data_IF_599589124657
#
_entry.id   IF_599589124657
#
_cell.length_a   1.000
_cell.length_b   1.000
_cell.length_c   1.000
_cell.angle_alpha   90.00
_cell.angle_beta   90.00
_cell.angle_gamma   90.00
#
_symmetry.space_group_name_H-M   'P 1'
#
loop_
_entity.id
_entity.type
_entity.pdbx_description
1 polymer ?
#
# COMPACT_ATOMS: atom_id res chain seq x y z
N UNK A 1 5.87 27.57 7.97
CA UNK A 1 5.42 26.20 8.50
C UNK A 1 5.16 25.79 9.87
N UNK A 2 4.42 25.80 10.32
CA UNK A 2 4.24 25.21 11.62
C UNK A 2 4.30 24.18 11.51
N UNK A 3 4.38 23.27 12.76
CA UNK A 3 4.80 22.06 12.79
C UNK A 3 3.01 21.00 13.07
N UNK A 4 3.19 19.78 12.65
CA UNK A 4 2.39 18.88 12.79
C UNK A 4 2.14 18.49 14.29
N UNK A 5 0.83 18.81 14.80
CA UNK A 5 0.33 17.89 16.11
C UNK A 5 0.51 16.73 16.48
N UNK A 6 -0.16 16.13 15.14
CA UNK A 6 0.07 14.21 15.26
C UNK A 6 0.91 14.00 13.66
N UNK A 7 1.29 13.41 13.61
CA UNK A 7 2.24 12.42 12.70
C UNK A 7 1.89 11.29 12.22
N UNK A 8 1.35 10.91 10.99
CA UNK A 8 0.67 9.54 10.76
C UNK A 8 1.71 8.64 9.73
N UNK A 9 2.31 8.00 9.43
CA UNK A 9 3.78 7.30 8.77
C UNK A 9 2.83 6.13 8.22
N UNK A 10 2.38 6.34 7.02
CA UNK A 10 1.40 4.46 6.58
C UNK A 10 2.35 4.54 5.26
N UNK A 11 2.24 2.80 5.50
CA UNK A 11 2.77 2.03 4.29
C UNK A 11 1.53 2.27 3.18
N UNK A 12 1.43 1.76 2.09
CA UNK A 12 0.85 0.96 1.01
C UNK A 12 0.18 -0.36 1.80
N UNK A 13 -0.79 -0.64 0.86
CA UNK A 13 -1.42 -1.83 1.48
C UNK A 13 -1.06 -2.83 0.24
N UNK A 14 -0.88 -3.97 0.86
CA UNK A 14 -0.66 -5.31 -0.43
C UNK A 14 -0.68 -4.51 -1.79
N UNK A 15 0.34 -4.94 -2.35
CA UNK A 15 0.23 -4.52 -3.93
C UNK A 15 0.43 -6.10 -5.16
N UNK A 16 0.08 -5.24 -6.28
CA UNK A 16 0.02 -7.27 -7.10
C UNK A 16 1.81 -7.12 -6.94
N UNK A 17 2.75 -6.84 -6.93
CA UNK A 17 4.30 -6.80 -6.43
C UNK A 17 4.34 -7.74 -5.53
N UNK A 18 3.83 -6.98 -4.44
CA UNK A 18 4.06 -7.56 -3.24
C UNK A 18 3.72 -9.28 -3.59
N UNK A 19 2.22 -9.64 -4.14
CA UNK A 19 1.58 -11.41 -4.14
C UNK A 19 3.03 -11.63 -4.90
N UNK A 20 3.60 -10.99 -6.09
CA UNK A 20 4.60 -12.03 -6.69
C UNK A 20 5.99 -12.51 -6.37
N UNK A 21 6.25 -11.14 -5.34
CA UNK A 21 7.82 -11.41 -4.80
C UNK A 21 7.36 -12.70 -3.68
N UNK A 22 6.62 -12.48 -2.88
CA UNK A 22 5.89 -13.58 -1.77
C UNK A 22 5.73 -14.81 -2.72
N UNK A 23 5.13 -14.91 -3.07
CA UNK A 23 5.42 -16.97 -4.18
C UNK A 23 6.42 -16.88 -4.60
N UNK A 24 7.29 -15.96 -4.87
CA UNK A 24 8.44 -16.55 -5.48
C UNK A 24 9.83 -16.70 -4.18
N UNK A 25 9.60 -15.69 -3.02
CA UNK A 25 10.16 -16.44 -1.70
C UNK A 25 9.72 -17.36 -1.28
N UNK A 26 8.58 -17.82 -1.40
CA UNK A 26 8.04 -19.46 -1.20
C UNK A 26 8.36 -20.00 -2.46
N UNK A 27 9.41 -20.34 -3.06
CA UNK A 27 9.72 -21.14 -4.57
C UNK A 27 8.53 -21.44 -5.50
N UNK A 28 7.47 -20.45 -5.62
CA UNK A 28 6.53 -20.49 -7.03
C UNK A 28 7.46 -19.48 -7.61
N UNK A 29 7.84 -19.14 -9.33
CA UNK A 29 8.33 -18.31 -10.26
C UNK A 29 7.19 -18.60 -11.50
N UNK A 30 5.91 -19.27 -10.89
CA UNK A 30 5.23 -19.04 -12.10
C UNK A 30 4.99 -17.77 -12.25
N UNK A 31 4.84 -16.75 -11.22
CA UNK A 31 4.31 -15.09 -11.34
C UNK A 31 5.39 -14.50 -12.13
N UNK A 32 6.76 -14.82 -12.10
CA UNK A 32 7.77 -14.29 -12.74
C UNK A 32 7.73 -14.46 -14.24
N UNK A 33 6.70 -13.55 -14.94
CA UNK A 33 6.49 -13.42 -16.63
C UNK A 33 7.13 -12.20 -16.84
N UNK A 34 7.86 -11.98 -18.48
CA UNK A 34 8.31 -11.35 -18.97
C UNK A 34 7.25 -10.26 -18.74
N UNK A 35 5.93 -10.17 -18.90
CA UNK A 35 5.00 -8.76 -18.80
C UNK A 35 5.03 -8.28 -17.65
N UNK A 36 5.43 -8.94 -15.77
CA UNK A 36 5.13 -8.79 -14.84
C UNK A 36 6.85 -8.39 -14.29
N UNK A 37 7.61 -8.46 -14.82
CA UNK A 37 9.04 -8.08 -14.66
C UNK A 37 9.30 -6.69 -15.27
N UNK A 38 8.71 -6.18 -16.26
CA UNK A 38 8.51 -5.35 -16.87
C UNK A 38 7.90 -3.60 -16.61
N UNK A 39 6.79 -4.50 -15.37
CA UNK A 39 6.21 -3.32 -15.32
C UNK A 39 6.68 -2.18 -14.33
N UNK A 40 6.66 -1.02 -14.57
CA UNK A 40 7.44 0.06 -13.98
C UNK A 40 6.81 0.16 -12.40
N UNK A 41 7.68 0.05 -11.61
CA UNK A 41 7.25 -0.39 -9.84
C UNK A 41 5.85 0.86 -9.65
N UNK A 42 6.41 2.07 -10.16
CA UNK A 42 4.80 2.83 -9.50
C UNK A 42 3.71 2.53 -10.17
N UNK A 43 3.73 1.55 -11.10
CA UNK A 43 2.54 1.04 -12.13
C UNK A 43 1.87 0.13 -11.18
N UNK A 44 1.79 -0.42 -10.34
CA UNK A 44 1.64 -2.21 -9.63
C UNK A 44 0.34 -1.08 -8.97
N UNK A 45 -0.57 -1.75 -8.88
CA UNK A 45 -1.68 -1.82 -8.02
C UNK A 45 -1.99 -2.64 -6.89
N UNK A 46 -2.73 -1.64 -5.67
CA UNK A 46 -3.24 -2.51 -4.89
C UNK A 46 -3.98 -3.59 -5.14
N UNK A 47 -3.48 -4.74 -4.45
CA UNK A 47 -4.66 -5.56 -4.68
C UNK A 47 -6.34 -5.46 -4.28
N UNK A 48 -7.42 -6.46 -3.94
CA UNK A 48 -8.05 -6.26 -3.05
C UNK A 48 -8.06 -6.50 -2.09
N UNK A 49 -7.19 -6.91 -1.48
CA UNK A 49 -6.83 -7.19 0.21
C UNK A 49 -6.28 -5.67 0.45
N UNK A 50 -5.06 -4.97 -0.21
CA UNK A 50 -4.34 -4.16 -0.43
C UNK A 50 -5.47 -2.68 0.05
N UNK A 51 -6.44 -2.66 -0.82
CA UNK A 51 -7.54 -1.84 -0.62
C UNK A 51 -8.75 -1.86 0.57
N UNK A 52 -8.72 -2.74 0.91
CA UNK A 52 -9.75 -3.27 1.95
C UNK A 52 -8.45 -2.88 3.40
N UNK A 53 -7.33 -3.10 3.73
CA UNK A 53 -6.32 -2.62 3.95
C UNK A 53 -6.38 -1.10 4.42
N UNK A 54 -6.18 -0.20 3.16
CA UNK A 54 -6.42 1.07 3.30
C UNK A 54 -7.40 1.87 3.71
N UNK A 55 -8.96 1.26 3.21
CA UNK A 55 -10.12 1.48 3.81
C UNK A 55 -10.22 1.58 5.08
N UNK A 56 -9.33 0.43 5.70
CA UNK A 56 -9.62 -0.44 7.12
C UNK A 56 -8.48 0.73 8.20
N UNK A 57 -7.55 0.84 7.86
CA UNK A 57 -6.77 2.00 8.36
C UNK A 57 -7.50 3.37 7.96
N UNK A 58 -7.78 3.63 6.89
CA UNK A 58 -8.70 5.00 6.80
C UNK A 58 -9.97 5.72 7.88
N UNK A 59 -10.75 4.26 7.97
CA UNK A 59 -11.75 4.42 9.08
C UNK A 59 -11.51 4.95 10.49
N UNK A 60 -9.79 4.03 10.16
CA UNK A 60 -9.59 4.07 11.97
C UNK A 60 -8.98 5.72 12.17
N UNK A 61 -8.07 6.05 11.17
CA UNK A 61 -7.48 7.53 11.57
C UNK A 61 -8.67 8.68 11.72
N UNK A 62 -9.81 8.03 10.81
CA UNK A 62 -10.91 9.39 11.18
C UNK A 62 -11.54 9.02 12.36
N UNK A 63 -11.57 8.18 12.86
CA UNK A 63 -12.56 7.82 14.46
C UNK A 63 -11.24 8.03 15.25
N UNK A 64 -9.82 8.32 15.25
CA UNK A 64 -8.89 8.65 16.23
C UNK A 64 -8.89 10.28 16.54
N UNK A 65 -9.51 11.10 15.59
CA UNK A 65 -9.11 12.62 15.44
C UNK A 65 -10.21 13.58 15.10
N UNK A 66 -10.13 14.32 15.96
CA UNK A 66 -11.17 15.18 15.83
C UNK A 66 -11.18 16.23 14.17
N UNK A 67 -9.88 16.60 13.35
CA UNK A 67 -9.74 16.93 12.77
C UNK A 67 -8.32 16.38 11.92
N UNK A 68 -8.64 16.03 10.22
CA UNK A 68 -7.48 15.63 9.45
C UNK A 68 -7.63 16.72 8.36
N UNK A 69 -6.49 17.16 8.74
CA UNK A 69 -6.21 18.76 7.47
C UNK A 69 -5.00 18.26 6.02
N UNK A 70 -4.10 17.35 6.36
CA UNK A 70 -3.15 17.15 5.44
C UNK A 70 -3.07 15.93 4.94
N UNK A 71 -2.79 14.95 3.79
CA UNK A 71 -1.86 14.29 3.29
C UNK A 71 -0.98 14.16 2.25
N UNK A 72 -0.16 13.38 1.83
CA UNK A 72 0.96 13.74 1.19
C UNK A 72 1.02 12.27 0.85
N UNK A 73 1.35 11.67 -0.74
CA UNK A 73 1.40 10.68 -1.01
C UNK A 73 2.93 10.33 -2.31
#
# INVERSE_FOLDING_TARGET
>A
MSMPLDLYVIRHGESEANVIVQAGEQGDNSLYTQDNVTVPDRSWRLTATGRKQADCIGRWLVSQQQLFDRYMV
#
